data_IF_337783295621
#
_entry.id   IF_337783295621
#
_cell.length_a   1.000
_cell.length_b   1.000
_cell.length_c   1.000
_cell.angle_alpha   90.00
_cell.angle_beta   90.00
_cell.angle_gamma   90.00
#
_symmetry.space_group_name_H-M   'P 1'
#
loop_
_entity.id
_entity.type
_entity.pdbx_description
1 polymer ?
#
# COMPACT_ATOMS: atom_id res chain seq x y z
N UNK A 1 4.62 -38.39 -26.75
CA UNK A 1 5.43 -37.64 -26.21
C UNK A 1 5.41 -36.67 -25.31
N UNK A 2 5.18 -35.39 -26.60
CA UNK A 2 5.27 -33.79 -26.24
C UNK A 2 4.59 -33.06 -25.16
N UNK A 3 2.94 -33.88 -24.89
CA UNK A 3 1.99 -33.67 -23.90
C UNK A 3 2.54 -33.77 -22.54
N UNK A 4 3.64 -34.59 -22.44
CA UNK A 4 4.19 -35.11 -21.03
C UNK A 4 5.70 -33.98 -20.45
N UNK A 5 6.11 -33.97 -21.68
CA UNK A 5 7.42 -32.81 -21.03
C UNK A 5 6.86 -31.75 -21.07
N UNK A 6 5.58 -31.05 -22.19
CA UNK A 6 4.99 -29.81 -21.40
C UNK A 6 4.39 -29.93 -20.29
N UNK A 7 3.83 -30.83 -19.53
CA UNK A 7 3.27 -30.71 -17.99
C UNK A 7 4.62 -30.64 -17.08
N UNK A 8 6.04 -31.33 -17.27
CA UNK A 8 6.79 -31.01 -16.65
C UNK A 8 7.39 -29.74 -16.24
N UNK A 9 8.12 -28.97 -17.88
CA UNK A 9 8.32 -27.87 -17.94
C UNK A 9 7.05 -26.80 -16.98
N UNK A 10 5.90 -26.87 -17.33
CA UNK A 10 5.02 -26.21 -16.50
C UNK A 10 5.12 -26.29 -15.06
N UNK A 11 5.08 -27.36 -14.07
CA UNK A 11 5.37 -27.99 -12.73
C UNK A 11 6.71 -27.05 -12.38
N UNK A 12 8.00 -27.27 -13.28
CA UNK A 12 9.22 -26.79 -12.73
C UNK A 12 9.03 -25.50 -12.94
N UNK A 13 8.31 -24.52 -14.08
CA UNK A 13 7.77 -23.22 -14.02
C UNK A 13 7.22 -22.67 -12.64
N UNK A 14 6.43 -23.05 -12.47
CA UNK A 14 5.70 -22.99 -11.37
C UNK A 14 6.08 -23.03 -10.27
N UNK A 15 7.10 -24.47 -9.83
CA UNK A 15 7.85 -24.49 -9.02
C UNK A 15 9.13 -23.17 -8.20
N UNK A 16 9.72 -22.78 -9.52
CA UNK A 16 10.84 -21.97 -9.54
C UNK A 16 9.98 -20.55 -8.78
N UNK A 17 8.82 -20.14 -9.83
CA UNK A 17 8.07 -19.22 -9.47
C UNK A 17 8.21 -19.09 -8.08
N UNK A 18 7.11 -20.16 -7.93
CA UNK A 18 6.97 -20.22 -5.93
C UNK A 18 8.31 -20.08 -5.08
N UNK A 19 9.07 -20.88 -5.70
CA UNK A 19 10.36 -20.24 -4.79
C UNK A 19 10.79 -19.02 -5.36
N UNK A 20 10.76 -18.52 -5.87
CA UNK A 20 11.27 -16.40 -5.72
C UNK A 20 10.70 -15.78 -5.12
N UNK A 21 9.02 -16.37 -5.41
CA UNK A 21 8.18 -15.46 -4.94
C UNK A 21 7.74 -15.68 -3.32
N UNK A 22 7.98 -16.70 -2.73
CA UNK A 22 7.65 -16.71 -1.24
C UNK A 22 8.62 -15.60 -0.31
N UNK A 23 10.21 -16.36 -0.46
CA UNK A 23 11.09 -15.78 -0.32
C UNK A 23 10.67 -13.76 0.13
N UNK A 24 10.62 -13.64 -1.62
CA UNK A 24 10.24 -12.31 -1.90
C UNK A 24 9.14 -11.22 -1.19
N UNK A 25 8.37 -11.52 -0.58
CA UNK A 25 7.01 -11.47 0.29
C UNK A 25 7.90 -11.98 1.73
N UNK A 26 8.00 -13.08 2.14
CA UNK A 26 7.95 -13.30 3.39
C UNK A 26 9.21 -12.70 3.92
N UNK A 27 10.21 -12.10 3.29
CA UNK A 27 11.42 -11.82 3.56
C UNK A 27 11.23 -9.66 4.35
N UNK A 28 10.63 -9.19 3.43
CA UNK A 28 10.21 -8.25 4.15
C UNK A 28 9.38 -8.08 4.96
N UNK A 29 8.08 -8.94 5.20
CA UNK A 29 6.98 -9.24 6.19
C UNK A 29 7.84 -9.55 7.38
N UNK A 30 8.85 -10.20 6.95
CA UNK A 30 9.28 -10.85 8.47
C UNK A 30 10.11 -9.93 8.84
N UNK A 31 10.54 -8.75 8.07
CA UNK A 31 11.51 -7.30 8.64
C UNK A 31 10.15 -6.62 9.04
N UNK A 32 9.51 -6.35 8.69
CA UNK A 32 8.25 -5.41 9.41
C UNK A 32 7.77 -5.85 10.72
N UNK A 33 7.51 -7.24 10.48
CA UNK A 33 6.65 -7.84 11.97
C UNK A 33 7.86 -7.93 12.58
N UNK A 34 9.18 -8.26 12.81
CA UNK A 34 10.17 -8.47 13.32
C UNK A 34 10.65 -7.12 14.11
N UNK A 35 10.74 -6.06 13.22
CA UNK A 35 11.01 -4.60 13.89
C UNK A 35 9.91 -4.03 14.67
N UNK A 36 8.51 -4.43 14.50
CA UNK A 36 7.59 -3.66 15.43
C UNK A 36 7.66 -4.74 17.05
N UNK A 37 8.10 -5.36 16.83
CA UNK A 37 8.62 -5.97 18.37
C UNK A 37 9.77 -6.05 19.27
N UNK A 38 10.61 -5.18 18.18
CA UNK A 38 12.40 -5.04 18.64
C UNK A 38 12.59 -4.06 19.14
N UNK A 39 13.66 -4.40 19.91
CA UNK A 39 14.47 -2.65 20.02
C UNK A 39 14.59 -1.78 18.72
N UNK A 40 14.71 -0.35 18.87
CA UNK A 40 15.50 0.13 17.24
C UNK A 40 16.61 -0.03 17.02
N UNK A 41 17.48 -0.72 18.08
CA UNK A 41 18.82 -0.90 17.94
C UNK A 41 19.33 -1.86 17.24
N UNK A 42 17.95 -3.27 17.30
CA UNK A 42 17.97 -4.93 16.86
C UNK A 42 17.36 -4.45 15.34
N UNK A 43 17.25 -3.36 14.48
CA UNK A 43 16.28 -3.24 13.12
C UNK A 43 17.20 -3.66 11.85
N UNK A 44 18.98 -3.62 12.84
CA UNK A 44 19.57 -4.47 11.03
C UNK A 44 20.05 -5.93 11.74
N UNK A 45 19.59 -6.37 12.84
CA UNK A 45 19.73 -7.69 12.97
C UNK A 45 18.81 -8.84 12.39
N UNK A 46 18.89 -10.24 12.27
CA UNK A 46 18.31 -10.98 11.61
C UNK A 46 17.35 -11.40 12.68
N UNK A 47 18.08 -11.93 13.88
CA UNK A 47 17.28 -12.32 14.92
C UNK A 47 17.35 -10.80 16.65
N UNK A 48 16.17 -10.38 17.01
CA UNK A 48 16.58 -9.89 17.72
C UNK A 48 16.68 -10.23 18.87
N UNK A 49 17.75 -9.26 19.73
CA UNK A 49 18.17 -9.96 21.47
C UNK A 49 16.96 -9.83 22.34
N UNK A 50 16.24 -8.86 22.13
CA UNK A 50 14.67 -9.03 23.30
C UNK A 50 13.73 -9.04 22.44
N UNK A 51 12.10 -9.70 22.92
CA UNK A 51 10.90 -9.43 22.42
C UNK A 51 10.02 -8.26 22.93
N UNK A 52 9.67 -7.27 22.61
CA UNK A 52 9.28 -6.09 23.30
C UNK A 52 8.12 -5.37 22.61
N UNK A 53 7.49 -4.88 23.25
CA UNK A 53 6.21 -4.06 22.89
C UNK A 53 6.30 -2.44 23.57
N UNK A 54 7.00 -2.41 23.08
CA UNK A 54 7.71 -0.61 23.81
C UNK A 54 7.62 0.08 22.15
N UNK A 55 7.46 -0.15 21.09
CA UNK A 55 7.16 0.42 20.14
C UNK A 55 5.77 0.57 20.00
N UNK A 56 4.86 -0.73 20.23
CA UNK A 56 3.56 -0.23 20.48
C UNK A 56 3.00 1.16 21.64
N UNK A 57 3.76 0.81 22.49
CA UNK A 57 3.29 1.87 23.71
C UNK A 57 3.45 2.86 23.22
N UNK A 58 4.90 3.54 22.40
CA UNK A 58 5.36 4.21 22.04
C UNK A 58 4.30 5.13 21.45
N UNK A 59 3.86 4.55 20.09
CA UNK A 59 2.75 5.09 19.31
C UNK A 59 1.20 5.38 19.54
N UNK A 60 0.70 4.47 20.98
CA UNK A 60 -0.57 4.58 21.91
C UNK A 60 0.10 6.34 22.35
N UNK A 61 0.78 6.75 22.98
CA UNK A 61 1.27 7.69 24.11
C UNK A 61 2.44 8.18 23.33
N UNK A 62 2.75 9.04 22.09
CA UNK A 62 4.24 9.26 21.55
C UNK A 62 4.71 10.66 22.39
N UNK A 63 6.11 10.86 23.05
CA UNK A 63 6.93 11.68 23.50
C UNK A 63 7.76 12.31 22.51
N UNK A 64 8.35 13.23 22.48
CA UNK A 64 8.83 13.95 21.83
C UNK A 64 10.60 13.36 21.61
N UNK A 65 10.60 12.60 22.56
CA UNK A 65 11.98 11.35 22.55
C UNK A 65 12.23 10.85 21.27
N UNK A 66 10.51 9.76 21.31
CA UNK A 66 10.72 8.76 20.62
C UNK A 66 10.48 9.10 19.25
N UNK A 67 10.38 10.47 18.46
CA UNK A 67 10.20 10.67 17.60
C UNK A 67 11.62 11.22 16.91
N UNK A 68 12.38 11.23 17.89
CA UNK A 68 13.88 11.77 17.67
C UNK A 68 14.72 10.70 17.01
N UNK A 69 14.41 9.39 18.01
CA UNK A 69 14.90 8.05 18.28
C UNK A 69 14.95 7.13 17.41
N UNK A 70 13.17 7.09 16.77
CA UNK A 70 12.60 6.10 16.22
C UNK A 70 11.40 5.92 14.62
N UNK A 71 11.47 7.56 14.65
CA UNK A 71 10.18 7.39 13.78
C UNK A 71 10.65 7.97 12.52
N UNK A 72 12.06 8.44 12.49
CA UNK A 72 12.39 9.15 11.00
C UNK A 72 11.97 11.07 11.15
N UNK A 73 12.75 11.20 10.53
CA UNK A 73 12.80 12.81 9.97
C UNK A 73 11.58 13.32 9.53
N UNK A 74 10.51 12.93 9.51
CA UNK A 74 9.31 12.97 8.90
C UNK A 74 8.05 12.92 9.21
N UNK A 75 8.16 12.48 10.05
CA UNK A 75 6.35 12.75 10.98
C UNK A 75 6.14 13.97 11.69
N UNK A 76 5.70 15.33 11.14
CA UNK A 76 5.54 15.93 11.55
C UNK A 76 3.94 15.60 12.36
N UNK A 77 4.66 16.19 13.87
CA UNK A 77 3.35 16.09 14.67
C UNK A 77 3.33 15.01 16.00
N UNK A 78 3.01 15.25 16.96
CA UNK A 78 3.20 13.45 17.79
C UNK A 78 1.75 13.92 17.81
N UNK A 79 0.94 12.68 17.24
CA UNK A 79 -0.53 12.32 17.23
C UNK A 79 -0.17 11.09 17.55
N UNK A 80 -1.40 10.56 18.42
CA UNK A 80 -1.55 9.06 18.71
C UNK A 80 -1.80 8.40 17.82
N UNK A 81 -1.46 7.36 17.52
CA UNK A 81 -2.11 6.35 16.23
C UNK A 81 -3.35 6.46 15.95
N UNK A 82 -4.02 6.41 17.64
CA UNK A 82 -5.96 5.75 17.17
C UNK A 82 -6.23 7.44 16.50
N UNK A 83 -5.45 8.50 16.59
CA UNK A 83 -6.04 9.25 15.64
C UNK A 83 -6.00 9.69 14.57
N UNK A 84 -4.39 8.91 13.74
CA UNK A 84 -3.92 8.50 12.79
C UNK A 84 -4.57 7.69 12.04
N UNK A 85 -5.19 6.41 12.69
CA UNK A 85 -6.01 5.13 12.21
C UNK A 85 -7.60 5.57 12.30
N UNK A 86 -8.26 6.33 12.67
CA UNK A 86 -9.66 7.01 12.54
C UNK A 86 -9.18 7.81 11.69
N UNK A 87 -8.72 8.97 11.35
CA UNK A 87 -8.60 9.83 9.79
C UNK A 87 -8.27 8.85 8.90
N UNK A 88 -7.37 8.18 8.72
CA UNK A 88 -7.42 7.21 7.48
C UNK A 88 -8.61 6.35 7.10
N UNK A 89 -8.92 5.44 8.10
CA UNK A 89 -10.26 5.22 7.98
C UNK A 89 -11.63 5.82 7.70
N UNK A 90 -11.73 7.06 7.88
CA UNK A 90 -12.81 7.59 7.27
C UNK A 90 -12.08 8.55 6.21
N UNK A 91 -11.22 8.71 5.63
CA UNK A 91 -10.85 9.05 4.41
C UNK A 91 -11.03 8.28 3.37
N UNK A 92 -10.65 7.12 3.64
CA UNK A 92 -10.64 5.44 2.80
C UNK A 92 -11.42 4.98 2.83
N UNK A 93 -12.49 5.23 3.96
CA UNK A 93 -14.23 4.32 3.88
C UNK A 93 -15.25 5.24 2.41
N UNK A 94 -14.87 7.21 3.45
CA UNK A 94 -15.69 7.58 2.82
C UNK A 94 -14.88 8.21 1.18
N UNK A 95 -14.06 7.94 0.80
CA UNK A 95 -13.67 8.08 -0.66
C UNK A 95 -13.88 6.90 -1.30
N UNK A 96 -13.52 5.49 -1.08
CA UNK A 96 -13.92 4.62 -1.94
C UNK A 96 -15.62 4.32 -1.84
N UNK A 97 -16.38 4.78 -0.84
CA UNK A 97 -17.76 4.66 -1.10
C UNK A 97 -18.48 5.59 -2.44
N UNK A 98 -17.78 6.95 -2.61
CA UNK A 98 -18.25 7.55 -3.30
C UNK A 98 -17.40 7.64 -4.89
N UNK A 99 -16.22 7.18 -4.70
CA UNK A 99 -15.46 6.29 -6.35
C UNK A 99 -16.54 5.06 -6.74
N UNK A 100 -17.16 3.96 -5.73
CA UNK A 100 -17.83 2.67 -6.04
C UNK A 100 -19.35 3.75 -6.71
N UNK A 101 -19.52 4.35 -5.96
CA UNK A 101 -21.02 5.59 -6.36
C UNK A 101 -20.84 6.00 -7.93
N UNK A 102 -20.19 6.50 -8.14
CA UNK A 102 -19.77 7.49 -9.43
C UNK A 102 -19.12 6.16 -10.61
N UNK A 103 -18.20 5.48 -9.76
CA UNK A 103 -17.66 4.89 -11.04
C UNK A 103 -18.55 3.54 -11.80
N UNK A 104 -19.70 3.05 -10.70
CA UNK A 104 -20.54 2.60 -11.02
C UNK A 104 -21.64 2.79 -11.93
N UNK A 105 -22.22 4.64 -11.33
CA UNK A 105 -22.55 4.77 -12.61
C UNK A 105 -22.00 5.24 -13.89
N UNK A 106 -21.01 5.77 -13.86
CA UNK A 106 -20.24 6.16 -15.09
C UNK A 106 -19.76 4.78 -16.14
N UNK A 107 -19.80 3.71 -15.11
CA UNK A 107 -19.63 2.42 -15.97
C UNK A 107 -20.73 1.50 -16.30
N UNK A 108 -21.78 2.02 -16.14
CA UNK A 108 -23.17 1.59 -16.33
C UNK A 108 -23.35 2.45 -17.45
N UNK A 109 -23.40 3.54 -17.58
CA UNK A 109 -23.53 4.68 -18.76
C UNK A 109 -22.60 3.78 -20.12
N UNK A 110 -21.33 3.98 -19.99
CA UNK A 110 -20.27 3.68 -21.34
C UNK A 110 -21.26 2.19 -21.59
N UNK A 111 -21.23 1.29 -21.03
CA UNK A 111 -21.47 -0.03 -21.29
C UNK A 111 -22.75 -0.32 -21.84
N UNK A 112 -24.02 0.38 -21.27
CA UNK A 112 -25.34 0.51 -21.42
C UNK A 112 -25.90 1.53 -22.56
N UNK A 113 -25.40 2.52 -22.15
CA UNK A 113 -25.61 3.59 -23.49
C UNK A 113 -24.74 3.42 -25.12
N UNK A 114 -25.62 4.17 -25.59
CA UNK A 114 -24.93 4.57 -27.04
C UNK A 114 -25.13 5.99 -27.19
N UNK A 115 -23.62 6.71 -27.06
CA UNK A 115 -23.51 8.20 -27.39
C UNK A 115 -22.79 8.75 -28.01
N UNK A 116 -22.60 9.39 -29.00
CA UNK A 116 -21.95 10.05 -29.80
C UNK A 116 -20.29 10.30 -29.60
N UNK A 117 -20.21 10.49 -28.12
CA UNK A 117 -18.60 10.45 -27.87
C UNK A 117 -18.11 9.84 -26.69
N UNK A 118 -18.68 8.76 -26.78
CA UNK A 118 -18.51 7.10 -26.04
C UNK A 118 -16.97 6.79 -26.05
N UNK A 119 -16.60 6.64 -26.94
CA UNK A 119 -14.95 6.41 -27.47
C UNK A 119 -13.87 7.37 -26.74
N UNK A 120 -14.48 8.58 -26.91
CA UNK A 120 -13.88 9.52 -26.77
C UNK A 120 -13.51 9.57 -24.65
N UNK A 121 -14.23 9.48 -24.09
CA UNK A 121 -14.68 9.16 -22.83
C UNK A 121 -14.43 8.07 -22.27
N UNK A 122 -13.94 7.08 -22.98
CA UNK A 122 -13.21 5.88 -22.42
C UNK A 122 -11.71 5.85 -22.75
N UNK A 123 -11.33 6.33 -23.84
CA UNK A 123 -9.79 6.92 -24.01
C UNK A 123 -9.52 8.07 -22.98
N UNK A 124 -10.27 9.05 -22.78
CA UNK A 124 -9.90 10.26 -21.77
C UNK A 124 -9.88 9.53 -20.24
N UNK A 125 -10.82 8.79 -19.97
CA UNK A 125 -10.85 7.89 -18.29
C UNK A 125 -9.44 7.32 -18.50
N UNK A 126 -8.99 6.17 -19.68
CA UNK A 126 -7.96 5.87 -19.64
C UNK A 126 -6.34 6.56 -19.84
N UNK A 127 -6.35 7.36 -20.47
CA UNK A 127 -5.58 8.47 -20.33
C UNK A 127 -5.40 9.04 -18.85
N UNK A 128 -6.39 9.38 -17.78
CA UNK A 128 -5.66 9.80 -16.99
C UNK A 128 -5.16 9.29 -16.14
N UNK A 129 -5.08 7.80 -16.46
CA UNK A 129 -4.65 6.78 -15.38
C UNK A 129 -3.34 6.50 -15.72
N UNK A 130 -2.52 7.21 -16.86
CA UNK A 130 -1.45 7.62 -16.97
C UNK A 130 -0.59 8.71 -16.15
N UNK A 131 -1.39 9.54 -15.79
CA UNK A 131 -0.55 11.32 -15.16
C UNK A 131 0.18 10.50 -13.97
N UNK A 132 1.11 10.60 -13.83
CA UNK A 132 2.07 10.51 -12.54
C UNK A 132 2.12 10.57 -11.26
N UNK A 133 1.19 10.43 -10.44
CA UNK A 133 0.53 10.63 -9.01
C UNK A 133 1.64 12.16 -8.54
N UNK A 134 2.63 12.26 -8.79
CA UNK A 134 3.93 13.45 -8.26
C UNK A 134 3.43 14.70 -8.65
N UNK A 135 3.03 14.89 -10.37
CA UNK A 135 2.21 15.56 -11.07
C UNK A 135 1.49 16.75 -10.07
N UNK A 136 0.27 15.96 -9.47
CA UNK A 136 -0.67 16.23 -8.95
C UNK A 136 -0.25 17.19 -7.67
N UNK A 137 0.76 16.51 -6.84
CA UNK A 137 1.19 16.97 -5.41
C UNK A 137 1.16 18.88 -5.59
N UNK A 138 2.19 19.53 -6.35
CA UNK A 138 2.61 20.11 -6.20
C UNK A 138 1.14 21.25 -6.47
N UNK A 139 0.11 21.14 -7.52
CA UNK A 139 -1.06 21.75 -7.42
C UNK A 139 -1.94 21.90 -6.37
N UNK A 140 -1.68 20.58 -5.96
CA UNK A 140 -2.68 20.71 -4.66
C UNK A 140 -2.32 21.32 -3.72
N UNK A 141 -1.00 20.99 -3.52
CA UNK A 141 -0.12 22.47 -2.25
C UNK A 141 -0.39 23.75 -2.38
N UNK A 142 -0.81 24.12 -3.47
CA UNK A 142 -1.41 25.30 -4.28
C UNK A 142 -2.56 26.25 -3.80
N UNK A 143 -3.52 24.89 -3.48
CA UNK A 143 -4.62 25.25 -3.18
C UNK A 143 -4.90 25.00 -1.46
N UNK A 144 -4.12 24.16 -0.78
CA UNK A 144 -3.78 24.25 0.58
C UNK A 144 -3.55 25.25 1.30
#
# INVERSE_FOLDING_TARGET
MGAMLSRIIKGCVIAASLALLIPWILIPSYWTFKTAFSRPEDAWTWIPSSFTLQNFASLAAPTLEDYFKGHGMRAAIPIPISQAIRNSFIVSLTSSLISVAIGFLAGYALTRFQYRFKNFMQGFIVFSYTFPVFIIVIPLLMIY
#
